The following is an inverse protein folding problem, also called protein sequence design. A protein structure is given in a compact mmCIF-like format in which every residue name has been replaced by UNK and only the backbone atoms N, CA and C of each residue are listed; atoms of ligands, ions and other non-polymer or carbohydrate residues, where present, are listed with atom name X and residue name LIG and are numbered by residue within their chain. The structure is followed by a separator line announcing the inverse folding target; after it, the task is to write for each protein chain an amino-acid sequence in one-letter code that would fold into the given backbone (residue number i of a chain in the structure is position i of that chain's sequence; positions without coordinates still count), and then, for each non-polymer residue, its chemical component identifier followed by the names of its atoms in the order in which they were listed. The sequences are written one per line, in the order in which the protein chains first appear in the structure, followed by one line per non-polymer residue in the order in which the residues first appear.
data_IF_220468101347
#
_entry.id   IF_220468101347
#
_cell.length_a   1.000
_cell.length_b   1.000
_cell.length_c   1.000
_cell.angle_alpha   90.00
_cell.angle_beta   90.00
_cell.angle_gamma   90.00
#
_symmetry.space_group_name_H-M   'P 1'
#
loop_
_entity.id
_entity.type
_entity.pdbx_description
1 polymer ?
#
# COMPACT_ATOMS: atom_id res chain seq x y z
N UNK A 1 5.51 2.25 -8.49
CA UNK A 1 4.03 3.71 -8.04
C UNK A 1 2.54 2.88 -8.72
N UNK A 2 1.78 3.16 -7.92
CA UNK A 2 0.53 2.91 -8.11
C UNK A 2 -0.07 3.43 -10.00
N UNK A 3 0.60 4.73 -10.07
CA UNK A 3 -0.13 5.87 -10.96
C UNK A 3 -1.55 5.65 -11.16
N UNK A 4 -2.15 5.12 -12.70
CA UNK A 4 -3.21 4.87 -12.99
C UNK A 4 -3.68 3.61 -12.62
N UNK A 5 -2.86 2.68 -12.03
CA UNK A 5 -3.33 1.25 -11.93
C UNK A 5 -4.04 0.79 -10.67
N UNK A 6 -5.02 0.25 -10.25
CA UNK A 6 -5.69 -0.62 -9.49
C UNK A 6 -4.84 -0.86 -8.48
N UNK A 7 -4.95 0.00 -6.89
CA UNK A 7 -4.26 -0.78 -5.75
C UNK A 7 -3.71 -1.99 -6.10
N UNK A 8 -5.01 -3.03 -6.82
CA UNK A 8 -4.82 -4.26 -6.68
C UNK A 8 -3.31 -4.62 -7.46
N UNK A 9 -3.50 -4.28 -8.83
CA UNK A 9 -2.53 -4.15 -10.07
C UNK A 9 -1.17 -4.18 -8.88
N UNK A 10 -1.06 -2.76 -8.90
CA UNK A 10 0.29 -2.11 -7.47
C UNK A 10 0.97 -3.20 -6.75
N UNK A 11 -0.25 -3.80 -5.92
CA UNK A 11 -0.23 -4.83 -4.77
C UNK A 11 0.66 -6.29 -5.34
N UNK A 12 0.02 -6.77 -6.43
CA UNK A 12 0.66 -7.78 -7.33
C UNK A 12 2.39 -7.37 -7.82
N UNK A 13 2.44 -6.46 -8.71
CA UNK A 13 3.66 -5.76 -8.84
C UNK A 13 4.51 -5.99 -6.96
N UNK A 14 4.32 -5.27 -6.23
CA UNK A 14 4.95 -5.06 -5.14
C UNK A 14 5.61 -6.73 -4.51
N UNK A 15 4.04 -7.77 -4.53
CA UNK A 15 4.41 -8.67 -4.30
C UNK A 15 5.84 -9.85 -4.88
N UNK A 16 5.60 -9.57 -6.53
CA UNK A 16 6.64 -10.00 -7.29
C UNK A 16 8.18 -9.21 -7.06
N UNK A 17 8.17 -7.64 -6.84
CA UNK A 17 9.19 -7.35 -6.44
C UNK A 17 9.58 -7.98 -5.14
N UNK A 18 9.25 -7.90 -4.43
CA UNK A 18 9.39 -8.48 -2.67
C UNK A 18 9.94 -9.91 -2.75
N UNK A 19 9.42 -10.94 -3.66
CA UNK A 19 10.00 -12.09 -3.71
C UNK A 19 11.13 -12.14 -4.84
N UNK A 20 11.42 -11.49 -5.64
CA UNK A 20 12.51 -11.29 -6.21
C UNK A 20 13.99 -10.71 -5.91
N UNK A 21 13.30 -9.45 -5.10
CA UNK A 21 14.69 -8.93 -4.58
C UNK A 21 14.61 -9.68 -2.86
N UNK A 22 14.19 -10.28 -2.66
CA UNK A 22 14.19 -10.88 -1.24
C UNK A 22 13.79 -10.25 -0.15
N UNK A 23 13.26 -9.54 -0.25
CA UNK A 23 12.36 -8.61 1.10
C UNK A 23 11.81 -8.61 2.31
N UNK A 24 12.51 -9.15 3.71
CA UNK A 24 12.16 -9.94 3.99
C UNK A 24 11.59 -9.31 5.37
N UNK A 25 11.93 -7.67 5.47
CA UNK A 25 11.76 -6.33 6.55
C UNK A 25 10.14 -6.42 6.04
N UNK A 26 9.29 -6.27 7.10
CA UNK A 26 7.75 -6.07 6.95
C UNK A 26 7.65 -4.44 6.91
N UNK A 27 8.36 -3.42 7.39
CA UNK A 27 8.57 -2.08 7.99
C UNK A 27 8.64 -1.59 6.36
N UNK A 28 9.54 -1.77 5.59
CA UNK A 28 10.02 -1.80 4.21
C UNK A 28 9.13 -2.02 3.41
N UNK A 29 8.57 -3.03 3.39
CA UNK A 29 7.19 -3.44 2.55
C UNK A 29 6.30 -2.14 2.85
N UNK A 30 5.77 -2.44 4.04
CA UNK A 30 4.53 -0.79 4.40
C UNK A 30 5.47 0.05 3.59
N UNK A 31 6.68 0.82 3.90
CA UNK A 31 7.01 1.86 3.62
C UNK A 31 7.20 2.07 1.64
N UNK A 32 7.46 0.87 1.13
CA UNK A 32 7.80 0.50 -0.18
C UNK A 32 5.78 1.00 -0.94
N UNK A 33 4.67 0.39 -0.15
CA UNK A 33 3.78 0.29 -0.24
C UNK A 33 2.74 1.75 -0.36
N UNK A 34 3.48 2.28 0.93
CA UNK A 34 2.24 3.69 1.27
C UNK A 34 3.16 5.11 0.48
N UNK A 35 4.44 4.57 0.56
CA UNK A 35 4.85 5.66 -0.67
C UNK A 35 4.82 6.10 -2.07
N UNK A 36 4.23 4.65 -2.76
CA UNK A 36 4.04 4.09 -3.75
C UNK A 36 2.03 4.84 -4.56
N UNK A 37 1.09 4.47 -2.87
CA UNK A 37 0.22 4.92 -3.56
C UNK A 37 -0.26 6.14 -3.90
N UNK A 38 -1.25 6.56 -4.67
CA UNK A 38 -1.86 7.93 -4.45
C UNK A 38 -1.62 8.82 -3.88
N UNK A 39 -1.91 10.47 -3.40
CA UNK A 39 -1.80 11.21 -2.75
C UNK A 39 -3.44 11.22 -2.28
N UNK A 40 -4.77 10.94 -2.84
CA UNK A 40 -5.44 10.15 -2.70
C UNK A 40 -6.10 9.22 -1.49
N UNK A 41 -5.10 8.17 -1.99
CA UNK A 41 -5.14 7.33 -1.14
C UNK A 41 -4.47 7.19 0.24
N UNK A 42 -3.58 7.52 -0.01
CA UNK A 42 -2.40 8.10 1.06
C UNK A 42 -3.40 8.93 2.49
N UNK A 43 -4.07 9.88 1.68
CA UNK A 43 -5.24 10.88 2.66
C UNK A 43 -6.43 9.71 3.32
N UNK A 44 -7.12 9.03 2.48
CA UNK A 44 -7.94 7.87 3.14
C UNK A 44 -7.04 7.44 4.10
N UNK A 45 -5.87 6.42 4.00
CA UNK A 45 -5.06 5.85 4.93
C UNK A 45 -5.03 6.75 6.29
N UNK A 46 -4.61 7.54 6.31
CA UNK A 46 -4.26 8.10 7.68
C UNK A 46 -5.61 8.56 8.36
N UNK A 47 -7.01 9.43 7.55
CA UNK A 47 -8.41 9.36 8.10
C UNK A 47 -8.94 7.55 8.63
N UNK A 48 -8.56 6.80 8.38
CA UNK A 48 -8.82 5.37 9.01
C UNK A 48 -7.75 5.10 9.74
N UNK A 49 -6.69 6.27 10.45
CA UNK A 49 -5.99 6.24 11.49
C UNK A 49 -5.08 5.05 11.44
N UNK A 50 -4.39 4.69 10.45
CA UNK A 50 -3.02 3.91 9.82
C UNK A 50 -2.04 5.19 9.54
N UNK A 51 -1.19 3.80 10.04
CA UNK A 51 -0.10 4.82 9.64
C UNK A 51 1.37 3.87 9.74
N UNK A 52 2.71 4.21 8.51
CA UNK A 52 3.47 3.31 8.16
C UNK A 52 4.30 2.84 8.94
N UNK A 53 4.51 3.98 10.27
CA UNK A 53 5.50 3.59 11.09
C UNK A 53 4.40 1.91 11.92
N UNK A 54 3.84 2.19 12.39
CA UNK A 54 2.98 1.15 12.68
C UNK A 54 2.13 -0.09 12.46
N UNK A 55 1.71 0.33 11.64
CA UNK A 55 0.49 -0.18 10.93
C UNK A 55 1.08 -1.66 9.86
N UNK A 56 0.71 -3.00 10.36
CA UNK A 56 1.53 -3.77 9.22
C UNK A 56 0.78 -3.76 7.90
N UNK A 57 1.67 -4.55 7.13
CA UNK A 57 1.41 -4.54 5.24
C UNK A 57 -0.11 -4.74 5.17
N UNK A 58 -0.42 -5.91 5.78
CA UNK A 58 -1.70 -6.64 5.53
C UNK A 58 -2.89 -5.20 5.82
N UNK A 59 -2.91 -4.61 6.93
CA UNK A 59 -3.60 -3.41 7.69
C UNK A 59 -3.26 -2.86 6.35
N UNK A 60 -2.17 -2.00 5.78
CA UNK A 60 -2.45 -1.22 5.06
C UNK A 60 -3.19 -1.44 3.68
N UNK A 61 -2.66 -2.57 2.98
CA UNK A 61 -2.72 -3.30 1.62
C UNK A 61 -4.43 -3.30 1.77
N UNK A 62 -5.17 -3.98 2.84
CA UNK A 62 -6.57 -3.77 2.63
C UNK A 62 -7.48 -2.76 2.94
N UNK A 63 -7.11 -2.07 3.21
CA UNK A 63 -7.48 -0.36 3.74
C UNK A 63 -6.81 0.66 2.35
N UNK A 64 -5.48 0.35 2.19
CA UNK A 64 -5.66 1.02 0.02
C UNK A 64 -6.91 0.29 -0.44
N UNK A 65 -7.14 -0.54 -0.71
CA UNK A 65 -7.94 -1.15 -1.44
C UNK A 65 -9.60 -0.51 -1.08
N UNK A 66 -9.69 -0.86 -0.30
CA UNK A 66 -11.36 0.14 0.59
C UNK A 66 -11.19 1.37 0.34
N UNK A 67 -10.34 2.40 0.69
CA UNK A 67 -10.06 3.45 0.14
C UNK A 67 -10.38 3.83 -1.78
N UNK A 68 -9.58 2.85 -2.13
CA UNK A 68 -9.92 3.09 -3.88
C UNK A 68 -11.12 3.00 -4.50
N UNK A 69 -12.04 2.33 -3.43
CA UNK A 69 -13.12 1.62 -3.54
C UNK A 69 -14.23 3.03 -3.27
N UNK A 70 -14.12 3.31 -2.64
CA UNK A 70 -14.59 4.74 -1.76
C UNK A 70 -14.26 6.11 -2.62
N UNK A 71 -13.42 6.19 -2.85
CA UNK A 71 -13.07 7.32 -3.63
C UNK A 71 -12.95 6.68 -5.23
N UNK A 72 -13.42 5.95 -5.80
CA UNK A 72 -13.99 5.77 -7.42
C UNK A 72 -14.91 6.69 -7.95
#
# INVERSE_FOLDING_TARGET
FQNDKSVQEYLAELDDLFNTIGLLDEREKVHKLWSGLTKKIQKGLWREKLNPEISSYDEVSRAAELVEIIES
#
